data_IF_611091191753
#
_entry.id   IF_611091191753
#
_cell.length_a   1.000
_cell.length_b   1.000
_cell.length_c   1.000
_cell.angle_alpha   90.00
_cell.angle_beta   90.00
_cell.angle_gamma   90.00
#
_symmetry.space_group_name_H-M   'P 1'
#
loop_
_entity.id
_entity.type
_entity.pdbx_description
1 polymer ?
#
# COMPACT_ATOMS: atom_id res chain seq x y z
N UNK A 1 -0.11 14.84 -25.00
CA UNK A 1 -0.49 13.96 -24.24
C UNK A 1 -0.56 14.25 -22.88
N UNK A 2 -2.38 14.99 -22.06
CA UNK A 2 -2.41 15.25 -21.09
C UNK A 2 -1.80 13.88 -19.88
N UNK A 3 -0.65 13.73 -19.23
CA UNK A 3 -0.02 13.09 -18.70
C UNK A 3 -1.13 13.51 -17.05
N UNK A 4 -2.24 13.12 -17.18
CA UNK A 4 -2.76 13.06 -15.31
C UNK A 4 -1.54 12.29 -14.29
N UNK A 5 -1.69 12.27 -13.55
CA UNK A 5 -1.03 12.11 -12.42
C UNK A 5 -2.42 11.40 -11.40
N UNK A 6 -1.73 9.97 -11.24
CA UNK A 6 -3.09 9.18 -10.69
C UNK A 6 -2.49 9.29 -9.09
N UNK A 7 -3.55 9.55 -8.67
CA UNK A 7 -3.41 9.50 -6.88
C UNK A 7 -3.79 7.74 -6.27
N UNK A 8 -3.13 7.36 -5.71
CA UNK A 8 -3.07 6.24 -5.25
C UNK A 8 -2.70 5.89 -3.36
N UNK A 9 -3.66 5.45 -2.83
CA UNK A 9 -3.84 4.91 -1.31
C UNK A 9 -3.57 3.85 -0.98
N UNK A 10 -2.31 3.65 -0.03
CA UNK A 10 -2.25 2.65 0.74
C UNK A 10 -2.46 2.45 1.92
N UNK A 11 -3.22 1.14 2.38
CA UNK A 11 -4.17 1.40 3.84
C UNK A 11 -3.56 0.11 4.57
N UNK A 12 -3.33 0.41 5.22
CA UNK A 12 -3.00 -0.76 6.93
C UNK A 12 -3.99 -0.58 8.14
N UNK A 13 -3.38 -0.94 8.89
CA UNK A 13 -4.44 -0.60 10.48
C UNK A 13 -3.82 0.28 11.18
N UNK A 14 -2.29 0.44 11.40
CA UNK A 14 -1.70 1.24 12.26
C UNK A 14 -1.00 1.75 11.86
N UNK A 15 -0.81 2.35 10.09
CA UNK A 15 -0.16 3.20 9.44
C UNK A 15 1.54 3.59 10.04
N UNK A 16 2.06 2.43 9.97
CA UNK A 16 3.50 2.57 10.97
C UNK A 16 4.66 1.48 10.05
N UNK A 17 3.84 0.95 8.88
CA UNK A 17 5.01 -0.34 8.27
C UNK A 17 4.32 0.03 6.74
N UNK A 18 4.00 -1.21 6.53
CA UNK A 18 3.48 -1.75 5.02
C UNK A 18 3.20 -0.99 4.54
N UNK A 19 2.26 0.03 4.81
CA UNK A 19 1.71 1.10 3.86
C UNK A 19 2.56 2.20 3.64
N UNK A 20 3.50 2.57 4.68
CA UNK A 20 4.76 3.67 4.63
C UNK A 20 6.09 2.99 3.64
N UNK A 21 5.90 1.31 3.91
CA UNK A 21 6.51 0.91 2.71
C UNK A 21 6.33 1.25 1.51
N UNK A 22 5.17 0.90 1.31
CA UNK A 22 4.51 1.23 -0.12
C UNK A 22 4.10 2.50 -0.84
N UNK A 23 4.16 3.60 0.24
CA UNK A 23 4.23 4.78 0.29
C UNK A 23 5.56 5.10 -0.77
N UNK A 24 6.81 4.86 0.09
CA UNK A 24 8.12 5.53 -0.08
C UNK A 24 8.33 4.99 -1.85
N UNK A 25 8.01 3.49 -1.58
CA UNK A 25 8.25 2.56 -2.93
C UNK A 25 7.83 3.37 -3.92
N UNK A 26 6.45 3.50 -4.30
CA UNK A 26 5.79 4.12 -5.23
C UNK A 26 5.87 5.49 -5.46
N UNK A 27 6.54 6.49 -4.11
CA UNK A 27 6.80 7.90 -4.67
C UNK A 27 7.94 8.05 -5.38
N UNK A 28 9.07 7.43 -4.70
CA UNK A 28 10.03 6.90 -6.01
C UNK A 28 10.26 6.06 -7.60
N UNK A 29 9.57 4.82 -7.22
CA UNK A 29 9.87 4.30 -8.54
C UNK A 29 8.62 4.44 -9.96
N UNK A 30 7.17 5.24 -9.20
CA UNK A 30 6.34 5.97 -9.97
C UNK A 30 6.50 7.26 -11.00
N UNK A 31 8.21 7.64 -10.76
CA UNK A 31 8.52 9.08 -11.99
C UNK A 31 7.48 9.67 -11.91
N UNK A 32 6.72 10.42 -10.98
CA UNK A 32 6.15 11.51 -11.27
C UNK A 32 4.57 11.18 -11.63
N UNK A 33 4.16 9.78 -12.56
CA UNK A 33 2.97 8.98 -12.80
C UNK A 33 2.26 9.19 -12.21
N UNK A 34 2.62 9.00 -10.92
CA UNK A 34 1.53 8.79 -9.53
C UNK A 34 1.88 9.23 -8.47
N UNK A 35 0.98 9.95 -7.80
CA UNK A 35 1.17 10.83 -6.31
C UNK A 35 0.16 9.36 -5.26
N UNK A 36 1.44 9.00 -4.31
CA UNK A 36 1.81 7.81 -3.69
C UNK A 36 0.79 8.24 -2.04
N UNK A 37 -0.06 7.96 -1.49
CA UNK A 37 -0.52 8.27 -0.14
C UNK A 37 -0.31 7.10 0.90
N UNK A 38 -0.60 6.75 2.06
CA UNK A 38 -0.97 5.96 3.00
C UNK A 38 -1.35 6.58 4.10
N UNK A 39 -2.58 5.61 4.86
CA UNK A 39 -3.16 5.61 6.21
C UNK A 39 -3.32 4.71 6.77
N UNK A 40 -3.82 4.87 8.05
CA UNK A 40 -4.54 3.88 8.32
C UNK A 40 -5.81 3.97 9.52
N UNK A 41 -6.50 2.98 9.39
CA UNK A 41 -7.54 3.00 10.71
C UNK A 41 -7.88 3.23 11.74
N UNK A 42 -6.62 3.13 12.28
CA UNK A 42 -6.38 3.28 13.51
C UNK A 42 -4.94 3.60 13.89
N UNK A 43 -4.41 4.96 13.19
CA UNK A 43 -2.88 5.08 12.94
C UNK A 43 -1.96 4.73 14.53
N UNK A 44 -1.17 4.53 14.86
CA UNK A 44 -0.67 4.59 15.94
C UNK A 44 0.27 5.87 16.34
N UNK A 45 0.29 6.64 15.48
CA UNK A 45 0.37 8.08 15.69
C UNK A 45 2.34 8.27 15.54
N UNK A 46 2.73 6.78 15.75
CA UNK A 46 4.47 7.38 15.12
C UNK A 46 4.45 5.87 13.76
N UNK A 47 5.95 6.44 12.63
CA UNK A 47 6.37 5.22 11.86
C UNK A 47 7.25 4.43 12.15
N UNK A 48 6.82 3.09 12.00
CA UNK A 48 7.98 2.17 12.48
C UNK A 48 9.36 2.77 12.09
N UNK A 49 10.60 2.56 12.66
CA UNK A 49 11.75 2.86 12.71
C UNK A 49 12.46 2.07 11.59
N UNK A 50 12.13 0.28 11.74
CA UNK A 50 12.63 -0.19 10.89
C UNK A 50 12.09 0.11 9.14
N UNK A 51 10.79 0.36 9.13
CA UNK A 51 10.47 0.44 8.02
C UNK A 51 11.30 1.74 7.30
N UNK A 52 11.54 3.03 7.68
CA UNK A 52 12.45 4.13 7.78
C UNK A 52 13.80 3.23 7.17
N UNK A 53 14.11 3.16 7.97
CA UNK A 53 15.64 2.16 7.60
C UNK A 53 15.83 1.11 6.41
N UNK A 54 14.66 0.57 6.80
CA UNK A 54 14.68 -0.13 4.93
C UNK A 54 14.37 0.42 4.22
N UNK A 55 13.36 2.11 3.66
CA UNK A 55 13.59 2.57 2.86
C UNK A 55 14.55 3.46 2.67
N UNK A 56 15.60 4.05 3.65
CA UNK A 56 16.77 4.60 3.60
C UNK A 56 17.95 3.86 2.91
N UNK A 57 17.89 2.58 3.63
CA UNK A 57 19.19 1.82 3.11
C UNK A 57 18.94 1.39 1.60
N UNK A 58 17.91 0.91 1.00
CA UNK A 58 17.08 1.48 -0.53
C UNK A 58 17.37 2.31 -0.85
N UNK A 59 17.27 3.28 -0.37
CA UNK A 59 17.33 4.73 -1.10
C UNK A 59 16.75 5.51 -1.67
N UNK A 60 15.23 4.93 -0.75
CA UNK A 60 14.07 5.79 -0.88
C UNK A 60 13.72 6.79 -0.20
N UNK A 61 12.60 7.51 -1.09
CA UNK A 61 12.62 8.85 0.05
C UNK A 61 11.53 8.46 1.69
N UNK A 62 11.86 9.14 2.45
CA UNK A 62 11.15 9.75 3.59
C UNK A 62 10.85 10.39 4.30
N UNK A 63 11.19 11.51 3.71
CA UNK A 63 10.93 12.69 4.27
C UNK A 63 9.24 13.20 4.03
N UNK A 64 8.63 13.60 5.09
CA UNK A 64 7.40 14.05 5.25
C UNK A 64 6.66 12.44 5.37
N UNK A 65 7.01 11.42 5.55
CA UNK A 65 6.43 10.10 5.73
C UNK A 65 5.82 9.96 7.28
N UNK A 66 4.65 10.06 7.55
CA UNK A 66 3.98 9.64 9.18
C UNK A 66 2.88 9.21 9.04
N UNK A 67 2.47 8.73 10.29
CA UNK A 67 1.40 7.64 10.68
C UNK A 67 0.15 8.46 10.76
N UNK A 68 -0.84 8.56 10.10
CA UNK A 68 -2.27 9.25 9.88
C UNK A 68 -3.04 8.55 9.45
N UNK A 69 -4.66 9.21 9.93
CA UNK A 69 -5.57 8.46 9.68
C UNK A 69 -5.86 8.96 8.30
N UNK A 70 -6.92 7.54 7.70
CA UNK A 70 -7.67 7.77 6.90
C UNK A 70 -8.65 8.76 6.39
N UNK A 71 -9.31 9.16 7.34
CA UNK A 71 -9.98 10.31 7.33
C UNK A 71 -9.56 11.33 6.56
N UNK A 72 -8.15 11.73 6.46
CA UNK A 72 -8.04 12.69 5.95
C UNK A 72 -7.96 12.95 4.42
N UNK A 73 -8.43 11.94 4.39
CA UNK A 73 -8.44 11.37 2.63
C UNK A 73 -9.95 10.72 2.56
N UNK A 74 -10.83 11.07 2.90
CA UNK A 74 -12.14 11.08 2.62
C UNK A 74 -13.32 12.26 3.27
N UNK A 75 -12.08 13.30 3.31
CA UNK A 75 -13.39 14.62 3.44
C UNK A 75 -13.10 15.32 2.06
N UNK A 76 -13.77 16.52 2.30
CA UNK A 76 -14.17 16.90 0.97
C UNK A 76 -13.62 17.80 -0.02
N UNK A 77 -12.59 18.27 0.71
CA UNK A 77 -10.60 18.62 0.58
C UNK A 77 -9.88 18.21 -0.03
N UNK A 78 -9.89 16.39 0.24
CA UNK A 78 -9.12 15.22 -0.25
C UNK A 78 -8.95 15.18 -1.42
N UNK A 79 -7.64 14.74 -1.64
CA UNK A 79 -7.25 14.30 -2.91
C UNK A 79 -8.23 13.18 -3.38
N UNK A 80 -8.98 13.25 -4.59
CA UNK A 80 -9.18 12.12 -5.42
C UNK A 80 -8.88 10.81 -5.56
N UNK A 81 -9.19 9.96 -4.87
CA UNK A 81 -8.30 8.72 -5.14
C UNK A 81 -8.49 7.60 -6.46
N UNK A 82 -7.49 7.61 -7.15
CA UNK A 82 -7.62 6.60 -8.54
C UNK A 82 -7.70 5.25 -7.87
N UNK A 83 -6.60 5.08 -7.29
CA UNK A 83 -6.66 3.54 -6.66
C UNK A 83 -6.13 3.48 -5.48
N UNK A 84 -6.88 2.46 -5.03
CA UNK A 84 -6.79 1.95 -2.93
C UNK A 84 -6.33 0.94 -2.83
N UNK A 85 -5.19 0.45 -2.28
CA UNK A 85 -4.85 -0.78 -1.59
C UNK A 85 -4.83 -1.11 -0.42
N UNK A 86 -5.39 -1.97 0.06
CA UNK A 86 -5.29 -2.35 1.17
C UNK A 86 -3.76 -3.75 1.35
N UNK A 87 -3.18 -3.48 2.73
CA UNK A 87 -1.86 -4.42 2.69
C UNK A 87 -1.85 -4.73 3.96
N UNK A 88 -2.59 -4.65 4.93
CA UNK A 88 -3.00 -5.90 5.63
C UNK A 88 -4.40 -6.82 5.76
N UNK A 89 -4.82 -7.42 6.52
CA UNK A 89 -6.17 -8.43 6.13
C UNK A 89 -7.22 -7.42 7.00
N UNK A 90 -6.91 -7.28 8.31
CA UNK A 90 -7.56 -6.03 8.90
C UNK A 90 -8.63 -4.72 8.38
N UNK A 91 -7.29 -4.62 7.31
CA UNK A 91 -7.88 -3.39 6.82
C UNK A 91 -8.61 -3.03 5.60
N UNK A 92 -8.54 -4.46 5.10
CA UNK A 92 -9.73 -5.15 3.95
C UNK A 92 -11.41 -5.69 4.65
N UNK A 93 -11.18 -6.15 5.95
CA UNK A 93 -12.47 -5.99 6.95
C UNK A 93 -13.12 -5.19 7.18
N UNK A 94 -12.71 -3.88 7.46
CA UNK A 94 -13.09 -2.75 8.23
C UNK A 94 -13.91 -2.03 6.90
N UNK A 95 -15.08 -1.38 7.60
CA UNK A 95 -15.90 -0.87 7.10
C UNK A 95 -15.32 0.79 6.60
N UNK A 96 -14.60 0.07 5.13
CA UNK A 96 -13.58 1.69 4.66
C UNK A 96 -14.97 2.48 4.15
N UNK A 97 -15.00 3.91 4.43
CA UNK A 97 -15.49 4.94 4.16
C UNK A 97 -15.90 4.94 2.68
N UNK A 98 -17.04 5.57 2.07
CA UNK A 98 -17.24 6.28 0.38
C UNK A 98 -16.07 6.67 0.55
N UNK A 99 -15.16 5.99 -0.80
CA UNK A 99 -14.22 7.19 -1.64
C UNK A 99 -15.02 8.15 -2.21
N UNK A 100 -14.88 9.11 -2.37
CA UNK A 100 -14.74 9.97 -3.31
C UNK A 100 -14.79 9.55 -4.80
N UNK A 101 -15.09 9.61 -5.71
CA UNK A 101 -14.54 9.13 -7.07
C UNK A 101 -14.62 7.40 -7.96
N UNK A 102 -14.82 6.99 -6.78
CA UNK A 102 -15.06 5.28 -6.79
C UNK A 102 -13.64 4.41 -7.34
N UNK A 103 -12.83 4.86 -6.33
CA UNK A 103 -11.50 4.22 -6.92
C UNK A 103 -11.51 2.76 -7.56
N UNK A 104 -10.56 2.35 -7.97
CA UNK A 104 -10.40 1.05 -8.57
C UNK A 104 -9.43 0.16 -6.99
N UNK A 105 -10.05 -0.37 -6.30
CA UNK A 105 -9.60 -1.01 -5.07
C UNK A 105 -8.99 -2.56 -5.30
N UNK A 106 -7.78 -2.93 -4.61
CA UNK A 106 -7.73 -4.70 -4.69
C UNK A 106 -7.05 -4.81 -3.09
N UNK A 107 -6.86 -5.88 -2.58
CA UNK A 107 -6.30 -6.32 -1.22
C UNK A 107 -4.61 -6.70 -2.16
N UNK A 108 -3.98 -6.45 -1.33
CA UNK A 108 -2.62 -6.37 -1.66
C UNK A 108 -1.67 -7.00 -0.09
N UNK A 109 -2.65 -7.98 1.02
CA UNK A 109 -1.60 -8.52 2.04
C UNK A 109 -0.87 -8.86 2.32
N UNK A 110 0.12 -8.32 2.92
CA UNK A 110 1.51 -9.15 3.38
C UNK A 110 1.04 -9.56 5.24
N UNK A 111 2.28 -10.62 5.20
CA UNK A 111 2.29 -10.65 6.80
C UNK A 111 2.51 -9.15 7.56
N UNK A 112 2.53 -9.21 8.90
CA UNK A 112 2.66 -7.60 9.12
C UNK A 112 4.49 -7.86 9.70
N UNK A 113 5.93 -7.10 9.14
CA UNK A 113 6.35 -7.51 9.57
C UNK A 113 7.00 -6.57 11.15
N UNK A 114 6.29 -5.79 11.78
CA UNK A 114 5.91 -5.07 12.53
C UNK A 114 5.73 -6.75 14.07
N UNK A 115 5.16 -7.57 13.90
CA UNK A 115 5.04 -8.43 14.47
C UNK A 115 5.91 -9.53 15.13
N UNK A 116 6.88 -9.55 14.11
CA UNK A 116 7.79 -10.60 14.21
C UNK A 116 8.32 -10.23 15.59
N UNK A 117 9.12 -11.14 16.54
CA UNK A 117 9.53 -11.14 17.45
C UNK A 117 11.09 -11.52 17.59
N UNK A 118 11.96 -10.81 18.45
CA UNK A 118 13.23 -11.43 18.28
C UNK A 118 14.64 -10.71 18.19
N UNK A 119 15.48 -10.49 17.59
CA UNK A 119 17.01 -9.79 17.31
C UNK A 119 16.81 -9.04 16.54
N UNK A 120 16.85 -7.71 16.28
CA UNK A 120 17.12 -7.02 15.48
C UNK A 120 17.24 -7.17 14.03
N UNK A 121 18.16 -8.16 13.99
CA UNK A 121 18.27 -8.67 12.65
C UNK A 121 17.19 -9.18 12.49
N UNK A 122 16.72 -10.11 13.23
CA UNK A 122 15.18 -10.89 12.58
C UNK A 122 13.93 -10.23 12.43
N UNK A 123 14.01 -9.11 13.05
CA UNK A 123 13.01 -7.96 12.68
C UNK A 123 13.58 -7.35 11.17
N UNK A 124 14.44 -6.66 11.20
CA UNK A 124 14.85 -6.19 9.84
C UNK A 124 14.89 -6.74 8.52
N UNK A 125 15.21 -8.52 8.88
CA UNK A 125 15.21 -9.17 7.70
C UNK A 125 13.37 -9.16 7.46
N UNK A 126 12.55 -9.60 8.50
CA UNK A 126 11.24 -9.06 7.89
C UNK A 126 10.58 -8.03 7.05
N UNK A 127 11.33 -6.86 7.80
CA UNK A 127 10.76 -5.60 7.18
C UNK A 127 11.62 -5.63 5.59
N UNK A 128 12.84 -5.97 5.36
CA UNK A 128 13.38 -6.32 4.36
C UNK A 128 12.38 -6.73 2.99
N UNK A 129 12.26 -8.26 3.54
CA UNK A 129 10.95 -8.82 3.24
C UNK A 129 9.73 -8.70 2.30
N UNK A 130 9.41 -7.71 3.45
CA UNK A 130 8.01 -6.91 3.14
C UNK A 130 8.23 -6.12 2.22
N UNK A 131 9.11 -5.38 2.30
CA UNK A 131 10.17 -4.49 1.26
C UNK A 131 9.83 -4.99 -0.12
N UNK A 132 10.84 -5.75 -0.32
CA UNK A 132 10.48 -6.60 -1.95
C UNK A 132 9.44 -7.09 -2.33
N UNK A 133 8.70 -7.74 -1.70
CA UNK A 133 7.14 -7.98 -1.41
C UNK A 133 5.94 -6.79 -2.27
N UNK A 134 6.09 -5.69 -1.93
CA UNK A 134 5.44 -4.63 -2.00
C UNK A 134 6.13 -4.06 -2.82
N UNK A 135 7.65 -4.16 -3.25
CA UNK A 135 8.11 -3.71 -3.88
C UNK A 135 8.02 -4.21 -5.80
N UNK A 136 8.02 -5.60 -5.73
CA UNK A 136 7.63 -6.66 -6.56
C UNK A 136 6.04 -6.00 -7.38
N UNK A 137 5.17 -6.12 -6.47
CA UNK A 137 3.72 -5.42 -6.99
C UNK A 137 3.19 -4.39 -7.29
N UNK A 138 4.65 -3.24 -6.66
CA UNK A 138 4.68 -1.71 -7.24
C UNK A 138 4.97 -1.66 -8.48
N UNK A 139 6.00 -2.94 -9.10
CA UNK A 139 7.22 -2.84 -10.36
C UNK A 139 5.79 -3.27 -11.23
N UNK A 140 4.89 -4.12 -11.34
CA UNK A 140 3.84 -5.11 -12.10
C UNK A 140 2.68 -3.75 -12.33
N UNK A 141 2.43 -3.04 -10.90
CA UNK A 141 1.56 -2.34 -11.40
C UNK A 141 1.78 -1.01 -12.37
N UNK A 142 2.97 -0.53 -12.24
CA UNK A 142 3.41 0.60 -12.63
C UNK A 142 3.75 0.06 -14.42
N UNK A 143 3.96 -1.12 -14.49
CA UNK A 143 3.75 -1.57 -15.92
C UNK A 143 2.35 -1.65 -16.74
N UNK A 144 1.17 -1.32 -15.63
CA UNK A 144 0.64 -1.94 -16.54
C UNK A 144 -0.10 -0.39 -17.62
N UNK A 145 -0.94 -0.41 -18.38
CA UNK A 145 -1.30 0.44 -19.40
C UNK A 145 -2.78 1.13 -19.16
N UNK A 146 -2.81 1.57 -17.06
CA UNK A 146 -4.03 2.36 -16.46
C UNK A 146 -4.73 2.91 -17.36
N UNK A 147 -4.33 4.15 -18.33
CA UNK A 147 -5.25 5.01 -19.00
C UNK A 147 -5.71 4.23 -20.22
N UNK A 148 -5.38 3.15 -20.88
CA UNK A 148 -6.53 2.49 -21.68
C UNK A 148 -6.86 0.99 -21.54
N UNK A 149 -6.99 1.00 -20.27
CA UNK A 149 -7.18 -0.39 -20.01
C UNK A 149 -9.35 -0.51 -19.56
N UNK A 150 -10.28 -1.18 -20.09
CA UNK A 150 -11.58 -1.01 -19.01
C UNK A 150 -11.50 -1.53 -17.80
N UNK A 151 -12.03 -0.90 -17.16
CA UNK A 151 -12.24 -0.58 -15.47
C UNK A 151 -12.14 -2.51 -15.48
N UNK A 152 -13.22 -2.84 -15.78
CA UNK A 152 -13.10 -4.56 -15.09
C UNK A 152 -11.47 -5.53 -15.41
N UNK A 153 -10.99 -5.25 -16.70
CA UNK A 153 -10.30 -5.45 -16.87
C UNK A 153 -8.96 -5.32 -15.85
N UNK A 154 -8.47 -4.46 -15.57
CA UNK A 154 -8.27 -3.23 -14.63
C UNK A 154 -8.03 -3.94 -13.03
N UNK A 155 -9.53 -4.07 -12.45
CA UNK A 155 -9.57 -4.25 -11.37
C UNK A 155 -9.35 -6.40 -11.57
N UNK A 156 -9.27 -6.67 -12.29
CA UNK A 156 -8.95 -8.21 -12.17
C UNK A 156 -7.23 -8.34 -12.06
N UNK A 157 -6.72 -7.33 -12.94
CA UNK A 157 -4.84 -7.48 -13.16
C UNK A 157 -4.58 -6.45 -11.50
N UNK A 158 -5.27 -5.83 -10.73
CA UNK A 158 -4.80 -5.42 -9.71
C UNK A 158 -5.30 -6.46 -8.75
N UNK A 159 -5.93 -7.26 -8.34
CA UNK A 159 -7.02 -8.53 -7.69
C UNK A 159 -5.06 -9.67 -7.85
N UNK A 160 -4.98 -9.75 -9.10
CA UNK A 160 -3.81 -10.72 -9.59
C UNK A 160 -2.54 -10.24 -8.64
N UNK A 161 -2.39 -9.40 -9.32
CA UNK A 161 -1.04 -8.55 -8.27
C UNK A 161 -1.19 -8.74 -6.80
N UNK A 162 -2.30 -8.56 -6.17
CA UNK A 162 -2.40 -8.71 -4.67
C UNK A 162 -2.12 -10.10 -4.26
N UNK A 163 -2.39 -11.10 -4.93
CA UNK A 163 -1.94 -12.72 -4.85
C UNK A 163 -0.64 -13.32 -5.37
N UNK A 164 0.36 -12.11 -5.69
CA UNK A 164 1.44 -12.56 -5.65
C UNK A 164 2.16 -13.33 -4.80
N UNK A 165 3.49 -13.55 -4.67
CA UNK A 165 4.59 -14.02 -3.73
C UNK A 165 4.56 -13.29 -2.68
N UNK A 166 4.34 -13.95 -1.24
CA UNK A 166 4.13 -13.42 0.23
C UNK A 166 2.68 -12.86 0.66
N UNK A 167 1.61 -13.35 -0.31
CA UNK A 167 0.44 -13.03 0.03
C UNK A 167 -0.51 -13.99 1.29
N UNK A 168 -0.73 -13.16 2.02
CA UNK A 168 -1.57 -13.31 2.87
C UNK A 168 -3.07 -14.51 2.50
N UNK A 169 -3.13 -15.26 3.41
CA UNK A 169 -4.52 -16.12 2.80
C UNK A 169 -5.92 -15.42 3.20
N UNK A 170 -6.18 -15.29 1.33
CA UNK A 170 -7.74 -14.70 1.81
C UNK A 170 -8.91 -15.60 2.56
N UNK A 171 -9.21 -14.50 3.80
CA UNK A 171 -10.52 -14.91 4.39
C UNK A 171 -11.59 -15.18 4.06
N UNK A 172 -11.49 -15.67 3.06
CA UNK A 172 -12.75 -16.24 2.10
C UNK A 172 -12.64 -17.41 1.62
N UNK A 173 -11.76 -18.32 1.41
CA UNK A 173 -11.71 -19.94 1.60
C UNK A 173 -11.53 -20.36 3.07
N UNK A 174 -12.97 -19.98 3.13
CA UNK A 174 -13.75 -21.70 4.06
C UNK A 174 -13.80 -22.38 3.58
N UNK A 175 -13.15 -23.32 3.79
CA UNK A 175 -13.01 -25.14 3.10
C UNK A 175 -14.61 -25.52 3.21
N UNK A 176 -14.81 -26.08 2.08
CA UNK A 176 -16.04 -26.43 2.29
C UNK A 176 -16.20 -27.79 2.46
#
# INVERSE_FOLDING_TARGET
MTDRVFNVLFLCTGNTARSILAEGILRKDGQGRFNAFSAGSRPKGAVNPFALKVLESYGYPTEGLRSKSWDEFAGPNAPVMDFIFTVCDNAAGEACPVWPGHPASAHWGIEDPAAVQGTDIEKERAFVQAFQYLRNRISVFLSLPVAGMEREALLRQLKTIGRMEGATRDMGETRR
#
